data_IF_501915402298
#
_entry.id   IF_501915402298
#
_cell.length_a   1.000
_cell.length_b   1.000
_cell.length_c   1.000
_cell.angle_alpha   90.00
_cell.angle_beta   90.00
_cell.angle_gamma   90.00
#
_symmetry.space_group_name_H-M   'P 1'
#
loop_
_entity.id
_entity.type
_entity.pdbx_description
1 polymer ?
#
# COMPACT_ATOMS: atom_id res chain seq x y z
N UNK A 1 28.22 7.85 -2.15
CA UNK A 1 26.81 8.12 -2.54
C UNK A 1 26.30 6.16 -1.67
N UNK A 2 25.77 6.73 -0.61
CA UNK A 2 25.13 5.26 0.05
C UNK A 2 23.94 5.73 1.03
N UNK A 3 23.39 6.97 1.52
CA UNK A 3 22.18 6.93 1.89
C UNK A 3 21.30 7.14 1.40
N UNK A 4 20.67 7.46 -0.33
CA UNK A 4 19.54 7.55 -0.14
C UNK A 4 18.47 7.14 -0.50
N UNK A 5 18.51 5.40 -0.24
CA UNK A 5 18.06 4.65 -0.72
C UNK A 5 16.62 4.39 0.51
N UNK A 6 17.58 4.52 1.67
CA UNK A 6 16.66 4.76 3.39
C UNK A 6 15.77 5.91 3.54
N UNK A 7 16.16 6.71 3.14
CA UNK A 7 15.11 8.21 2.91
C UNK A 7 14.42 8.38 2.24
N UNK A 8 14.70 7.00 1.11
CA UNK A 8 13.39 7.32 -0.02
C UNK A 8 12.40 6.01 0.79
N UNK A 9 12.85 5.59 1.17
CA UNK A 9 11.85 4.19 1.97
C UNK A 9 11.03 4.86 2.83
N UNK A 10 11.84 5.55 3.79
CA UNK A 10 11.15 6.20 5.05
C UNK A 10 10.01 7.19 4.65
N UNK A 11 10.16 8.19 2.93
CA UNK A 11 9.60 8.70 2.55
C UNK A 11 8.29 8.06 1.90
N UNK A 12 8.24 7.18 1.42
CA UNK A 12 7.67 6.30 0.72
C UNK A 12 6.35 5.73 2.07
N UNK A 13 7.25 5.42 2.84
CA UNK A 13 6.24 4.88 4.24
C UNK A 13 5.15 6.26 4.86
N UNK A 14 6.09 7.22 4.75
CA UNK A 14 5.55 8.28 5.05
C UNK A 14 4.04 9.24 4.41
N UNK A 15 4.37 8.74 2.77
CA UNK A 15 3.16 8.92 1.94
C UNK A 15 1.85 7.73 2.31
N UNK A 16 2.49 6.66 2.19
CA UNK A 16 1.38 5.71 3.15
C UNK A 16 0.72 5.96 4.31
N UNK A 17 1.29 6.30 5.07
CA UNK A 17 1.01 6.83 6.25
C UNK A 17 -0.09 7.80 5.97
N UNK A 18 0.43 9.01 5.49
CA UNK A 18 -0.62 10.21 5.33
C UNK A 18 -1.75 10.16 3.97
N UNK A 19 -1.87 9.13 3.03
CA UNK A 19 -3.27 7.84 2.56
C UNK A 19 -3.51 7.22 3.44
N UNK A 20 -3.40 6.82 4.08
CA UNK A 20 -4.29 6.21 5.29
C UNK A 20 -5.32 6.62 6.11
N UNK A 21 -3.98 7.60 6.27
CA UNK A 21 -5.12 8.67 7.62
C UNK A 21 -5.83 9.58 6.68
N UNK A 22 -5.30 10.07 5.95
CA UNK A 22 -6.53 10.73 5.36
C UNK A 22 -7.94 9.92 4.58
N UNK A 23 -7.60 8.95 4.26
CA UNK A 23 -8.90 8.32 3.86
C UNK A 23 -10.12 7.52 4.98
N UNK A 24 -9.19 7.24 6.07
CA UNK A 24 -9.91 7.23 7.31
C UNK A 24 -10.64 8.38 7.78
N UNK A 25 -9.59 9.91 7.83
CA UNK A 25 -10.50 11.08 8.06
C UNK A 25 -11.49 11.31 7.31
N UNK A 26 -11.13 11.25 5.88
CA UNK A 26 -12.24 11.56 4.79
C UNK A 26 -13.54 10.65 4.52
N UNK A 27 -13.10 9.52 4.20
CA UNK A 27 -14.21 8.51 4.22
C UNK A 27 -14.22 6.92 4.92
N UNK A 28 -14.39 7.35 6.41
CA UNK A 28 -14.26 6.12 7.34
C UNK A 28 -15.40 5.19 6.86
N UNK A 29 -16.40 5.52 6.20
CA UNK A 29 -17.63 4.44 5.97
C UNK A 29 -17.36 3.77 4.86
N UNK A 30 -16.23 4.21 4.35
CA UNK A 30 -15.87 3.54 2.58
C UNK A 30 -14.51 2.45 3.04
N UNK A 31 -13.74 2.69 4.41
CA UNK A 31 -12.51 2.22 5.05
C UNK A 31 -13.24 0.81 5.67
N UNK A 32 -14.14 1.24 6.49
CA UNK A 32 -15.19 0.16 7.00
C UNK A 32 -15.79 -0.96 5.93
N UNK A 33 -16.18 -0.23 4.70
CA UNK A 33 -17.07 -1.33 4.09
C UNK A 33 -15.60 -2.52 3.29
N UNK A 34 -14.98 -1.32 2.77
CA UNK A 34 -13.53 -2.25 2.50
C UNK A 34 -12.85 -3.25 3.30
N UNK A 35 -12.98 -3.18 4.59
CA UNK A 35 -12.33 -4.12 5.61
C UNK A 35 -13.74 -5.14 5.95
N UNK A 36 -14.99 -5.05 6.07
CA UNK A 36 -15.93 -6.01 6.00
C UNK A 36 -15.45 -7.06 5.10
N UNK A 37 -15.33 -6.10 4.29
CA UNK A 37 -15.23 -7.33 2.54
C UNK A 37 -14.30 -7.95 1.95
N UNK A 38 -12.96 -7.12 2.80
CA UNK A 38 -11.84 -8.21 2.86
C UNK A 38 -11.66 -9.60 3.88
N UNK A 39 -12.78 -9.44 5.24
CA UNK A 39 -13.08 -10.56 6.24
C UNK A 39 -14.05 -11.18 5.42
N UNK A 40 -14.81 -11.26 4.23
CA UNK A 40 -15.69 -12.11 3.71
C UNK A 40 -14.71 -12.51 2.20
N UNK A 41 -13.62 -12.16 2.10
CA UNK A 41 -13.21 -12.70 1.08
C UNK A 41 -11.89 -14.02 1.76
N UNK A 42 -11.86 -15.14 0.94
CA UNK A 42 -11.17 -16.24 0.90
C UNK A 42 -9.57 -15.78 0.87
N UNK A 43 -8.91 -16.28 2.27
CA UNK A 43 -7.42 -16.08 2.14
C UNK A 43 -6.16 -16.12 1.25
N UNK A 44 -6.74 -17.09 0.08
CA UNK A 44 -5.61 -17.41 -0.99
C UNK A 44 -6.40 -16.28 -2.25
N UNK A 45 -7.47 -15.81 -2.39
CA UNK A 45 -7.35 -14.32 -2.90
C UNK A 45 -7.01 -13.05 -2.55
N UNK A 46 -7.06 -12.76 -0.64
CA UNK A 46 -6.46 -12.25 0.02
C UNK A 46 -5.07 -12.29 -0.80
N UNK A 47 -4.13 -13.62 -0.30
CA UNK A 47 -2.37 -13.40 -0.54
C UNK A 47 -2.59 -13.44 -1.89
N UNK A 48 -3.01 -13.44 -3.06
CA UNK A 48 -2.62 -13.31 -4.25
C UNK A 48 -3.11 -11.69 -5.15
N UNK A 49 -4.34 -11.10 -4.06
CA UNK A 49 -4.13 -9.77 -4.52
C UNK A 49 -3.00 -8.73 -4.21
N UNK A 50 -2.22 -9.94 -2.55
CA UNK A 50 -1.54 -9.11 -1.96
C UNK A 50 -0.12 -9.45 -2.41
N UNK A 51 -0.05 -10.25 -3.21
CA UNK A 51 1.54 -10.19 -3.79
C UNK A 51 1.16 -10.30 -4.85
N UNK A 52 0.39 -10.23 -5.77
CA UNK A 52 0.26 -9.18 -7.02
C UNK A 52 0.20 -7.55 -6.97
N UNK A 53 -0.20 -6.88 -5.64
CA UNK A 53 0.03 -5.34 -5.83
C UNK A 53 1.67 -5.08 -4.80
N UNK A 54 1.95 -5.90 -4.20
CA UNK A 54 3.07 -5.74 -3.78
C UNK A 54 4.49 -6.01 -5.37
N UNK A 55 4.32 -7.37 -5.96
CA UNK A 55 5.30 -7.11 -7.38
C UNK A 55 5.15 -6.13 -7.83
N UNK A 56 3.85 -5.76 -8.26
CA UNK A 56 3.66 -4.25 -9.07
C UNK A 56 3.97 -3.11 -8.52
N UNK A 57 3.83 -3.09 -7.48
CA UNK A 57 4.94 -1.68 -6.57
C UNK A 57 5.80 -2.02 -6.89
N UNK A 58 6.39 -3.16 -6.57
CA UNK A 58 8.00 -3.26 -6.93
C UNK A 58 8.67 -2.75 -8.03
N UNK A 59 7.51 -3.49 -9.28
CA UNK A 59 8.04 -2.86 -10.95
C UNK A 59 8.01 -1.37 -10.79
N UNK A 60 7.19 -1.01 -10.27
CA UNK A 60 6.11 1.02 -10.54
C UNK A 60 7.72 1.41 -9.72
N UNK A 61 8.27 1.11 -9.00
CA UNK A 61 9.33 1.85 -8.05
C UNK A 61 10.82 1.66 -8.77
N UNK A 62 10.55 0.29 -9.73
CA UNK A 62 11.91 0.04 -10.28
C UNK A 62 11.92 0.74 -11.85
N UNK A 63 10.87 0.80 -12.33
CA UNK A 63 10.49 1.65 -13.13
C UNK A 63 10.63 3.38 -13.05
N UNK A 64 10.25 3.64 -12.18
CA UNK A 64 10.48 5.44 -11.30
C UNK A 64 11.90 5.52 -11.11
N UNK A 65 12.68 4.66 -10.67
CA UNK A 65 14.34 4.95 -10.52
C UNK A 65 15.33 4.24 -11.50
N UNK A 66 15.08 3.28 -12.45
CA UNK A 66 15.68 3.36 -13.62
C UNK A 66 15.40 4.72 -14.78
#
# INVERSE_FOLDING_TARGET
MRSIAFADFLIGLGILFVLEGLLFAAAPAWMRRAMKSALATPDNILRVAGIGSAVAGLILIWLVRH
#
